data_IF_194043453868
#
_entry.id   IF_194043453868
#
_cell.length_a   1.000
_cell.length_b   1.000
_cell.length_c   1.000
_cell.angle_alpha   90.00
_cell.angle_beta   90.00
_cell.angle_gamma   90.00
#
_symmetry.space_group_name_H-M   'P 1'
#
loop_
_entity.id
_entity.type
_entity.pdbx_description
1 polymer ?
#
# COMPACT_ATOMS: atom_id res chain seq x y z
N UNK A 1 16.17 -13.23 7.79
CA UNK A 1 15.85 -12.30 8.62
C UNK A 1 15.14 -12.59 9.96
N UNK A 2 16.08 -12.33 11.62
CA UNK A 2 15.23 -12.71 12.62
C UNK A 2 13.85 -11.80 13.18
N UNK A 3 13.06 -12.78 13.66
CA UNK A 3 11.36 -12.41 14.04
C UNK A 3 11.90 -11.45 14.92
N UNK A 4 12.64 -10.96 15.48
CA UNK A 4 12.99 -9.34 16.10
C UNK A 4 13.03 -8.43 15.22
N UNK A 5 13.67 -8.74 14.44
CA UNK A 5 13.83 -7.22 13.58
C UNK A 5 11.97 -6.93 12.88
N UNK A 6 11.55 -7.91 12.54
CA UNK A 6 10.41 -7.56 12.00
C UNK A 6 9.53 -6.87 13.01
N UNK A 7 9.72 -7.07 14.71
CA UNK A 7 8.80 -6.51 15.38
C UNK A 7 9.47 -5.07 15.58
N UNK A 8 10.63 -5.05 15.64
CA UNK A 8 10.88 -3.27 15.34
C UNK A 8 10.57 -2.60 14.26
N UNK A 9 10.66 -3.03 12.90
CA UNK A 9 9.96 -2.80 12.16
C UNK A 9 8.57 -1.72 12.17
N UNK A 10 7.64 -3.11 12.63
CA UNK A 10 6.80 -2.54 12.99
C UNK A 10 6.06 -1.58 14.17
N UNK A 11 6.91 -1.71 15.41
CA UNK A 11 6.96 -0.42 16.21
C UNK A 11 7.47 1.20 15.62
N UNK A 12 8.82 0.95 14.95
CA UNK A 12 9.00 1.83 14.14
C UNK A 12 8.17 2.33 13.02
N UNK A 13 6.95 1.59 12.39
CA UNK A 13 6.19 1.74 11.68
C UNK A 13 5.16 2.80 12.28
N UNK A 14 4.68 2.23 13.49
CA UNK A 14 4.02 2.67 14.86
C UNK A 14 3.97 4.34 15.12
N UNK A 15 5.58 4.30 15.77
CA UNK A 15 5.53 5.63 15.88
C UNK A 15 5.95 6.83 14.69
N UNK A 16 6.32 6.60 13.94
CA UNK A 16 6.66 7.31 13.02
C UNK A 16 5.20 8.16 12.26
N UNK A 17 4.05 6.71 12.28
CA UNK A 17 2.66 7.20 12.37
C UNK A 17 1.76 7.95 13.11
N UNK A 18 2.04 7.88 14.65
CA UNK A 18 1.75 8.47 15.81
C UNK A 18 2.49 9.73 15.64
N UNK A 19 3.25 10.35 15.45
CA UNK A 19 4.10 11.21 15.19
C UNK A 19 3.63 11.86 14.07
N UNK A 20 3.62 11.55 12.87
CA UNK A 20 3.01 12.09 11.64
C UNK A 20 1.62 12.10 11.61
N UNK A 21 0.62 12.21 12.91
CA UNK A 21 -0.60 12.43 13.40
C UNK A 21 -0.42 13.65 14.13
N UNK A 22 0.49 13.66 15.20
CA UNK A 22 0.81 14.77 15.96
C UNK A 22 1.13 15.81 15.01
N UNK A 23 2.05 15.66 14.13
CA UNK A 23 2.67 16.61 13.33
C UNK A 23 1.10 17.47 12.35
N UNK A 24 0.44 16.69 11.80
CA UNK A 24 -0.92 17.31 11.51
C UNK A 24 -1.43 18.52 12.11
N UNK A 25 -1.31 17.91 13.19
CA UNK A 25 -2.01 19.26 14.48
C UNK A 25 -1.42 20.28 14.49
N UNK A 26 -0.44 20.46 13.87
CA UNK A 26 0.51 21.75 13.83
C UNK A 26 0.55 22.40 12.55
N UNK A 27 -0.06 21.80 11.75
CA UNK A 27 0.04 22.31 9.88
C UNK A 27 -1.08 23.65 9.77
N UNK A 28 -0.82 24.73 9.40
CA UNK A 28 -1.93 26.04 9.58
C UNK A 28 -3.24 25.67 9.03
N UNK A 29 -4.33 25.80 8.55
CA UNK A 29 -5.09 25.67 7.72
C UNK A 29 -5.12 26.17 6.57
N UNK A 30 -4.54 27.13 6.04
CA UNK A 30 -3.95 27.35 4.81
C UNK A 30 -3.37 26.35 3.66
N UNK A 31 -2.73 25.93 4.84
CA UNK A 31 -1.56 24.81 4.10
C UNK A 31 -2.62 23.37 3.60
N UNK A 32 -2.95 23.23 5.21
CA UNK A 32 -3.86 22.04 5.12
C UNK A 32 -4.92 22.31 3.73
N UNK A 33 -5.39 23.21 3.46
CA UNK A 33 -6.72 22.99 2.43
C UNK A 33 -5.72 22.63 0.99
N UNK A 34 -4.62 23.43 0.90
CA UNK A 34 -3.94 23.12 -0.31
C UNK A 34 -3.22 21.29 -0.50
N UNK A 35 -2.67 21.29 0.90
CA UNK A 35 -2.08 19.58 0.32
C UNK A 35 -3.25 19.03 0.64
N UNK A 36 -4.20 18.76 1.07
CA UNK A 36 -5.09 17.97 1.50
C UNK A 36 -6.42 17.46 0.54
N UNK A 37 -6.59 18.99 -0.31
CA UNK A 37 -7.27 19.10 -1.78
C UNK A 37 -7.23 18.38 -2.55
N UNK A 38 -5.81 18.68 -3.15
CA UNK A 38 -5.22 18.17 -4.35
C UNK A 38 -5.61 16.73 -4.58
N UNK A 39 -6.85 16.42 -5.76
CA UNK A 39 -6.99 15.18 -5.65
C UNK A 39 -6.12 13.95 -5.90
N UNK A 40 -4.99 14.52 -6.72
CA UNK A 40 -3.93 13.30 -6.98
C UNK A 40 -3.05 12.85 -5.85
N UNK A 41 -2.90 13.90 -4.55
CA UNK A 41 -2.37 13.22 -2.96
C UNK A 41 -3.69 11.84 -2.70
N UNK A 42 -4.69 11.87 -3.11
CA UNK A 42 -5.44 11.13 -2.45
C UNK A 42 -5.42 9.86 -3.72
N UNK A 43 -5.58 10.15 -4.31
CA UNK A 43 -5.17 9.20 -5.74
C UNK A 43 -3.56 8.12 -5.41
N UNK A 44 -2.76 8.83 -5.14
CA UNK A 44 -1.34 8.24 -5.13
C UNK A 44 -1.66 7.79 -3.43
N UNK A 45 -2.06 8.45 -2.40
CA UNK A 45 -2.28 7.50 -1.36
C UNK A 45 -3.21 6.46 -1.90
N UNK A 46 -4.32 5.93 -1.64
CA UNK A 46 -4.69 4.47 -2.90
C UNK A 46 -3.92 3.75 -3.45
N UNK A 47 -3.06 4.02 -4.72
CA UNK A 47 -2.18 3.08 -4.86
C UNK A 47 -0.90 2.85 -3.88
N UNK A 48 -0.35 3.75 -3.28
CA UNK A 48 0.65 3.78 -2.50
C UNK A 48 0.30 2.47 -1.12
N UNK A 49 -0.99 2.46 -1.04
CA UNK A 49 -1.73 2.41 0.58
C UNK A 49 -1.59 0.90 -0.29
N UNK A 50 -2.58 0.67 -0.68
CA UNK A 50 -2.73 -0.88 -1.89
C UNK A 50 -1.08 -1.39 -2.02
N UNK A 51 -0.49 -0.70 -2.08
CA UNK A 51 0.75 -1.63 -2.70
C UNK A 51 1.27 -1.85 -1.32
N UNK A 52 1.30 -1.36 -0.22
CA UNK A 52 1.95 -1.52 1.38
C UNK A 52 0.92 -2.84 1.57
N UNK A 53 -0.39 -2.67 1.02
CA UNK A 53 -1.00 -3.51 2.02
C UNK A 53 -1.16 -4.87 1.59
N UNK A 54 -0.75 -4.96 0.17
CA UNK A 54 -0.55 -6.22 -0.70
C UNK A 54 1.03 -6.78 -0.29
N UNK A 55 1.68 -6.07 0.01
CA UNK A 55 2.90 -6.35 0.68
C UNK A 55 2.41 -7.09 1.80
N UNK A 56 2.23 -6.65 2.59
CA UNK A 56 1.98 -7.03 4.21
C UNK A 56 0.83 -8.28 4.43
N UNK A 57 0.09 -8.40 3.44
CA UNK A 57 -0.93 -9.16 2.97
C UNK A 57 0.25 -10.69 2.99
N UNK A 58 0.59 -10.51 1.54
CA UNK A 58 1.66 -11.35 0.73
C UNK A 58 2.53 -11.76 1.85
N UNK A 59 3.01 -11.25 2.77
CA UNK A 59 4.93 -10.96 2.92
C UNK A 59 5.04 -11.95 4.06
N UNK A 60 3.87 -10.49 4.62
CA UNK A 60 4.04 -11.17 6.73
C UNK A 60 2.88 -11.61 7.06
N UNK A 61 1.88 -12.01 6.55
CA UNK A 61 0.48 -12.67 6.80
C UNK A 61 0.73 -14.38 5.99
N UNK A 62 1.30 -13.85 4.97
CA UNK A 62 1.70 -15.43 4.37
C UNK A 62 0.48 -15.67 3.08
N UNK A 63 -0.43 -15.01 3.00
CA UNK A 63 -1.51 -15.00 1.99
C UNK A 63 -0.98 -15.55 0.88
N UNK A 64 -1.30 -16.25 0.16
CA UNK A 64 -1.30 -16.66 -1.59
C UNK A 64 -1.40 -15.64 -2.11
N UNK A 65 -0.41 -15.18 -3.28
CA UNK A 65 -0.81 -14.43 -3.90
C UNK A 65 -2.23 -13.73 -5.06
N UNK A 66 -2.74 -15.00 -5.55
CA UNK A 66 -3.78 -15.12 -6.11
C UNK A 66 -5.31 -14.43 -5.05
N UNK A 67 -5.02 -15.27 -4.03
CA UNK A 67 -5.86 -14.97 -2.72
C UNK A 67 -5.50 -13.44 -2.23
N UNK A 68 -4.46 -12.99 -1.94
CA UNK A 68 -4.01 -11.03 -2.08
C UNK A 68 -5.02 -10.33 -3.32
N UNK A 69 -4.66 -10.61 -4.55
CA UNK A 69 -5.27 -10.16 -5.59
C UNK A 69 -6.86 -10.17 -5.33
N UNK A 70 -7.50 -11.19 -5.00
CA UNK A 70 -8.85 -11.47 -4.95
C UNK A 70 -9.53 -10.42 -4.13
N UNK A 71 -8.89 -10.36 -2.84
CA UNK A 71 -9.46 -10.36 -1.56
C UNK A 71 -9.45 -8.72 -1.60
N UNK A 72 -8.02 -8.51 -1.69
CA UNK A 72 -7.84 -6.86 -1.97
C UNK A 72 -8.25 -6.06 -3.29
N UNK A 73 -8.84 -6.30 -4.27
CA UNK A 73 -9.49 -5.86 -5.33
C UNK A 73 -11.04 -5.77 -5.08
N UNK A 74 -11.42 -6.97 -4.49
CA UNK A 74 -12.74 -6.55 -4.23
C UNK A 74 -12.86 -5.94 -2.55
N UNK A 75 -12.17 -5.62 -1.87
CA UNK A 75 -12.08 -4.80 -0.91
C UNK A 75 -11.84 -3.14 -1.12
N UNK A 76 -10.91 -3.17 -2.21
CA UNK A 76 -10.71 -2.13 -2.84
C UNK A 76 -12.26 -1.25 -3.79
N UNK A 77 -12.85 -2.72 -4.03
CA UNK A 77 -14.35 -1.94 -4.61
C UNK A 77 -15.51 -1.97 -3.42
N UNK A 78 -15.31 -2.39 -2.42
CA UNK A 78 -15.81 -1.68 -0.89
C UNK A 78 -15.69 -0.79 -0.65
N UNK A 79 -14.76 -0.41 -0.84
CA UNK A 79 -13.83 1.22 -0.24
C UNK A 79 -14.59 2.28 -0.96
N UNK A 80 -14.76 2.34 -2.21
CA UNK A 80 -15.36 3.10 -3.20
C UNK A 80 -16.64 2.96 -3.03
N UNK A 81 -17.80 1.42 -2.64
CA UNK A 81 -18.91 1.81 -2.53
C UNK A 81 -19.59 2.87 -1.09
N UNK A 82 -18.46 2.29 -0.12
CA UNK A 82 -18.49 2.48 1.32
C UNK A 82 -18.39 4.53 1.25
N UNK A 83 -17.46 4.90 0.09
CA UNK A 83 -17.38 5.97 0.30
C UNK A 83 -18.72 6.89 -0.86
N UNK A 84 -18.84 6.11 -1.53
CA UNK A 84 -20.21 6.72 -2.30
C UNK A 84 -21.45 7.17 -1.35
N UNK A 85 -21.61 6.27 -0.18
CA UNK A 85 -22.64 6.33 0.82
C UNK A 85 -22.49 7.21 1.85
N UNK A 86 -20.95 7.30 2.39
CA UNK A 86 -20.18 8.74 3.43
C UNK A 86 -21.29 10.38 3.18
N UNK A 87 -21.38 10.36 1.83
CA UNK A 87 -22.07 11.81 1.63
C UNK A 87 -21.02 13.14 1.87
N UNK A 88 -19.99 12.99 2.33
CA UNK A 88 -18.71 13.84 2.69
C UNK A 88 -17.41 13.81 1.35
N UNK A 89 -17.61 12.50 0.65
CA UNK A 89 -16.47 12.04 -0.68
C UNK A 89 -17.04 11.32 -1.70
N UNK A 90 -17.34 11.83 -2.66
CA UNK A 90 -17.94 10.60 -3.76
C UNK A 90 -17.02 9.59 -4.25
N UNK A 91 -17.24 8.50 -4.27
CA UNK A 91 -16.43 7.46 -4.86
C UNK A 91 -15.72 7.58 -5.90
N UNK A 92 -14.64 7.22 -6.17
CA UNK A 92 -13.60 7.94 -7.75
C UNK A 92 -13.74 6.71 -8.59
N UNK A 93 -13.91 6.48 -9.91
CA UNK A 93 -13.39 5.92 -10.60
C UNK A 93 -12.19 5.52 -10.48
N UNK A 94 -11.36 6.53 -10.61
CA UNK A 94 -9.49 6.70 -10.26
C UNK A 94 -9.30 6.19 -9.19
N UNK A 95 -9.92 5.72 -8.00
CA UNK A 95 -9.27 5.27 -7.00
C UNK A 95 -9.35 4.52 -6.66
N UNK A 96 -10.30 3.76 -7.42
CA UNK A 96 -10.42 2.16 -7.30
C UNK A 96 -9.39 1.66 -8.58
N UNK A 97 -9.02 2.63 -9.76
CA UNK A 97 -8.02 2.18 -10.65
C UNK A 97 -6.65 2.23 -10.12
N UNK A 98 -6.52 3.15 -9.12
CA UNK A 98 -5.27 3.20 -8.19
C UNK A 98 -5.04 2.43 -7.57
N UNK A 99 -6.27 1.89 -6.73
CA UNK A 99 -5.79 0.59 -5.76
C UNK A 99 -5.26 -0.45 -6.37
N UNK A 100 -5.94 -0.88 -7.82
CA UNK A 100 -5.74 -1.71 -8.57
C UNK A 100 -4.42 -1.60 -8.80
N UNK A 101 -4.35 -0.52 -9.36
CA UNK A 101 -2.50 -0.39 -10.21
C UNK A 101 -1.40 -0.90 -8.40
N UNK A 102 -1.73 -0.11 -7.37
CA UNK A 102 -0.93 -0.24 -6.25
C UNK A 102 -0.63 -2.47 -6.41
N UNK A 103 -2.06 -2.55 -5.87
CA UNK A 103 -2.16 -4.21 -6.01
C UNK A 103 -0.75 -5.05 -7.10
N UNK A 104 -0.95 -4.04 -8.25
CA UNK A 104 -0.28 -4.94 -9.50
C UNK A 104 1.02 -4.59 -9.74
N UNK A 105 0.86 -3.44 -9.15
CA UNK A 105 2.89 -3.00 -9.04
C UNK A 105 3.37 -3.92 -8.39
N UNK A 106 2.66 -4.48 -7.11
CA UNK A 106 3.46 -5.00 -6.11
C UNK A 106 3.63 -6.39 -6.70
N UNK A 107 3.04 -7.12 -7.12
CA UNK A 107 2.83 -8.19 -8.30
C UNK A 107 4.07 -8.00 -9.19
N UNK A 108 4.40 -7.13 -9.77
CA UNK A 108 5.25 -6.43 -11.10
C UNK A 108 6.51 -6.66 -9.63
N UNK A 109 6.70 -5.95 -9.26
CA UNK A 109 8.08 -5.81 -8.23
C UNK A 109 8.51 -6.67 -8.02
N UNK A 110 7.79 -8.08 -7.44
CA UNK A 110 8.22 -9.41 -6.83
C UNK A 110 8.14 -10.16 -8.06
N UNK A 111 7.75 -10.31 -9.08
CA UNK A 111 7.87 -10.34 -10.32
C UNK A 111 9.62 -10.46 -10.84
N UNK A 112 10.21 -9.14 -10.96
CA UNK A 112 11.07 -8.24 -11.29
C UNK A 112 12.10 -8.64 -10.16
N UNK A 113 11.73 -8.59 -8.90
CA UNK A 113 13.11 -9.25 -7.99
C UNK A 113 12.84 -11.08 -8.14
N UNK A 114 12.36 -11.96 -8.11
CA UNK A 114 12.60 -13.19 -8.88
C UNK A 114 13.01 -13.52 -9.88
N UNK A 115 12.86 -12.89 -11.13
CA UNK A 115 13.36 -12.90 -12.34
C UNK A 115 14.62 -12.33 -12.44
N UNK A 116 15.23 -11.62 -11.48
CA UNK A 116 17.00 -11.06 -11.38
C UNK A 116 17.58 -11.63 -10.51
N UNK A 117 16.84 -11.93 -9.32
CA UNK A 117 17.80 -11.80 -7.75
C UNK A 117 17.68 -13.40 -7.89
N UNK A 118 17.07 -14.32 -8.26
CA UNK A 118 16.92 -15.87 -7.87
C UNK A 118 17.39 -16.61 -9.19
N UNK A 119 17.40 -15.96 -10.35
CA UNK A 119 17.84 -16.86 -11.47
C UNK A 119 19.38 -16.38 -11.66
N UNK A 120 20.32 -15.48 -10.22
CA UNK A 120 21.72 -16.07 -10.82
C UNK A 120 21.87 -16.31 -9.73
N UNK A 121 21.34 -16.83 -8.80
CA UNK A 121 22.00 -17.48 -7.49
C UNK A 121 21.85 -19.18 -7.85
N UNK A 122 20.85 -19.33 -8.83
CA UNK A 122 20.98 -20.45 -9.59
C UNK A 122 21.99 -21.07 -10.67
N UNK A 123 22.43 -19.75 -10.93
CA UNK A 123 23.43 -19.31 -12.26
C UNK A 123 24.85 -19.84 -11.32
N UNK A 124 25.04 -19.24 -10.64
CA UNK A 124 26.70 -19.49 -9.92
C UNK A 124 26.48 -20.60 -8.50
N UNK A 125 25.54 -21.37 -8.38
CA UNK A 125 26.01 -23.25 -7.97
C UNK A 125 26.48 -23.98 -8.76
N UNK A 126 26.05 -24.21 -10.21
CA UNK A 126 26.82 -24.93 -11.26
C UNK A 126 28.10 -24.85 -11.56
N UNK A 127 28.75 -23.99 -11.51
CA UNK A 127 30.10 -23.71 -11.94
C UNK A 127 31.09 -24.19 -10.42
#
# INVERSE_FOLDING_TARGET
>A
MNARQHYYFFISVFIVSSLLLVAHSFVPDSWRKIIFQFPAIDTIGHLTSFFILTWVSHSVIKLSLPLCLMLLTFYAALTEVSQSLLGYRQGELGDFLADVLGICLFVLVKWLYFSFFKKDLTKNTTK
#
